data_IF_651717349454
#
_entry.id   IF_651717349454
#
_cell.length_a   1.000
_cell.length_b   1.000
_cell.length_c   1.000
_cell.angle_alpha   90.00
_cell.angle_beta   90.00
_cell.angle_gamma   90.00
#
_symmetry.space_group_name_H-M   'P 1'
#
loop_
_entity.id
_entity.type
_entity.pdbx_description
1 polymer ?
#
# COMPACT_ATOMS: atom_id res chain seq x y z
N UNK A 1 -1.22 5.30 21.43
CA UNK A 1 -0.29 4.27 20.14
C UNK A 1 -0.36 6.16 19.70
N UNK A 2 0.56 5.95 18.59
CA UNK A 2 0.89 7.17 17.89
C UNK A 2 -0.44 6.75 16.55
N UNK A 3 -0.49 8.13 16.21
CA UNK A 3 -1.09 8.09 14.71
C UNK A 3 -0.54 8.77 13.79
N UNK A 4 -0.16 8.32 12.64
CA UNK A 4 0.56 8.88 11.69
C UNK A 4 -0.43 8.77 10.55
N UNK A 5 -0.67 9.62 9.29
CA UNK A 5 -1.66 9.79 8.63
C UNK A 5 -2.78 8.80 8.28
N UNK A 6 -3.24 8.86 9.93
CA UNK A 6 -4.51 8.21 9.99
C UNK A 6 -4.35 6.64 10.60
N UNK A 7 -3.37 6.14 10.27
CA UNK A 7 -3.03 4.70 10.77
C UNK A 7 -2.34 4.94 12.49
N UNK A 8 -3.13 3.74 13.22
CA UNK A 8 -2.53 3.48 14.10
C UNK A 8 -1.30 2.64 13.78
N UNK A 9 0.02 3.25 14.38
CA UNK A 9 1.47 2.96 14.65
C UNK A 9 1.57 1.61 15.86
N UNK A 10 2.11 1.06 15.52
CA UNK A 10 2.10 -0.46 16.30
C UNK A 10 3.32 0.27 17.42
N UNK A 11 2.97 0.20 18.99
CA UNK A 11 3.67 1.08 19.89
C UNK A 11 5.38 -0.02 19.97
N UNK A 12 5.07 -1.46 20.06
CA UNK A 12 6.48 -1.82 20.40
C UNK A 12 7.44 -2.01 19.23
N UNK A 13 7.15 -1.84 18.55
CA UNK A 13 7.86 -1.85 16.70
C UNK A 13 8.74 -0.89 16.67
N UNK A 14 9.92 -1.11 16.15
CA UNK A 14 11.05 0.20 15.60
C UNK A 14 10.25 0.80 14.84
N UNK A 15 10.56 2.25 14.87
CA UNK A 15 9.84 3.25 14.05
C UNK A 15 10.23 2.90 13.00
N UNK A 16 11.50 2.87 12.22
CA UNK A 16 11.43 2.19 10.77
C UNK A 16 10.48 1.33 10.30
N UNK A 17 10.61 0.13 11.15
CA UNK A 17 9.16 -1.03 10.87
C UNK A 17 8.06 -0.27 10.92
N UNK A 18 7.62 0.42 11.76
CA UNK A 18 6.44 0.80 12.71
C UNK A 18 5.70 1.59 11.19
N UNK A 19 6.62 2.51 10.02
CA UNK A 19 6.25 3.55 9.48
C UNK A 19 5.53 2.33 8.40
N UNK A 20 6.36 1.13 8.05
CA UNK A 20 5.33 0.47 6.80
C UNK A 20 4.15 -0.04 6.75
N UNK A 21 3.62 0.22 7.96
CA UNK A 21 2.25 -0.09 8.09
C UNK A 21 1.53 1.00 7.40
N UNK A 22 2.31 1.92 7.33
CA UNK A 22 1.16 3.16 6.29
C UNK A 22 1.10 2.53 5.04
N UNK A 23 -0.13 2.32 4.38
CA UNK A 23 -0.15 2.20 2.84
C UNK A 23 0.37 2.94 2.26
N UNK A 24 1.37 3.03 1.40
CA UNK A 24 2.11 3.44 0.24
C UNK A 24 3.68 3.84 0.46
N UNK A 25 4.15 3.36 2.46
CA UNK A 25 5.01 3.56 2.46
C UNK A 25 5.94 2.26 2.87
N UNK A 26 7.18 1.88 2.07
CA UNK A 26 7.79 0.68 2.26
C UNK A 26 9.07 0.64 3.06
N UNK A 27 9.94 -0.25 3.27
CA UNK A 27 11.11 0.31 4.36
C UNK A 27 12.27 1.03 3.62
N UNK A 28 12.56 1.68 2.51
CA UNK A 28 13.04 2.23 1.80
C UNK A 28 12.74 3.55 1.79
N UNK A 29 11.30 4.07 1.50
CA UNK A 29 11.00 5.30 2.15
C UNK A 29 10.73 5.29 3.69
N UNK A 30 10.63 4.40 4.30
CA UNK A 30 10.72 4.89 5.85
C UNK A 30 12.16 4.77 6.45
N UNK A 31 12.84 4.09 5.55
CA UNK A 31 14.67 4.86 5.94
C UNK A 31 15.16 6.30 5.72
N UNK A 32 14.46 7.08 4.52
CA UNK A 32 14.27 8.32 3.88
C UNK A 32 13.68 9.16 4.71
N UNK A 33 12.56 8.77 5.23
CA UNK A 33 11.77 9.30 5.91
C UNK A 33 12.41 10.02 7.35
N UNK A 34 12.67 9.01 7.91
CA UNK A 34 13.70 8.62 9.07
C UNK A 34 15.29 9.50 8.77
N UNK A 35 15.97 9.47 7.66
CA UNK A 35 16.91 10.59 7.23
C UNK A 35 16.61 11.89 7.43
N UNK A 36 15.51 12.03 6.43
CA UNK A 36 15.22 13.49 6.27
C UNK A 36 14.86 14.00 8.03
N UNK A 37 13.88 13.72 8.61
CA UNK A 37 13.59 14.28 10.11
C UNK A 37 14.64 13.83 11.08
N UNK A 38 15.37 13.54 10.69
CA UNK A 38 16.61 13.13 11.89
C UNK A 38 16.50 12.57 13.17
N UNK A 39 15.06 11.51 12.64
CA UNK A 39 14.83 10.49 13.90
C UNK A 39 15.51 9.19 13.72
N UNK A 40 16.12 8.33 15.25
CA UNK A 40 16.88 7.39 15.36
C UNK A 40 15.30 6.56 14.69
N UNK A 41 16.39 5.41 13.69
CA UNK A 41 15.41 4.63 13.33
C UNK A 41 15.06 3.21 13.86
N UNK A 42 15.88 3.11 15.41
CA UNK A 42 16.12 1.98 15.81
C UNK A 42 15.11 2.49 17.20
N UNK A 43 14.40 3.49 17.27
CA UNK A 43 13.60 3.92 18.09
C UNK A 43 12.20 3.43 18.33
N UNK A 44 11.60 2.94 19.32
CA UNK A 44 9.96 2.57 19.80
C UNK A 44 9.03 2.84 19.29
N UNK A 45 8.46 3.04 18.62
CA UNK A 45 7.15 4.10 17.89
C UNK A 45 6.27 4.58 19.76
N UNK A 46 6.62 3.59 20.61
CA UNK A 46 6.08 4.14 21.99
C UNK A 46 7.19 5.36 22.46
N UNK A 47 8.42 5.72 22.15
CA UNK A 47 9.31 6.29 22.86
C UNK A 47 9.46 7.41 22.26
N UNK A 48 8.88 7.86 21.00
CA UNK A 48 8.78 8.88 20.42
C UNK A 48 8.46 10.31 21.01
N UNK A 49 8.98 11.47 20.98
CA UNK A 49 8.29 12.69 21.35
C UNK A 49 7.45 13.34 20.16
N UNK A 50 6.46 14.11 21.37
CA UNK A 50 5.31 14.78 19.98
C UNK A 50 6.17 15.22 19.11
N UNK A 51 6.87 15.75 19.35
CA UNK A 51 8.10 16.76 18.46
C UNK A 51 8.53 16.04 16.82
N UNK A 52 8.74 14.51 17.31
CA UNK A 52 9.04 13.78 16.60
C UNK A 52 7.97 13.40 15.77
N UNK A 53 7.04 12.96 16.68
CA UNK A 53 5.65 12.22 15.29
C UNK A 53 5.68 13.40 14.98
N UNK A 54 5.13 14.81 14.89
CA UNK A 54 4.75 16.19 14.18
C UNK A 54 5.61 16.53 13.00
N UNK A 55 6.97 15.51 13.25
CA UNK A 55 8.38 16.17 12.01
C UNK A 55 7.74 14.84 10.72
N UNK A 56 7.56 13.67 11.95
CA UNK A 56 6.94 12.43 10.49
C UNK A 56 6.23 12.68 9.53
N UNK A 57 5.08 13.41 10.45
CA UNK A 57 3.67 13.56 9.47
C UNK A 57 4.10 14.67 9.05
N UNK A 58 4.57 16.09 9.10
CA UNK A 58 4.48 16.62 8.08
C UNK A 58 5.82 16.14 6.99
N UNK A 59 6.50 15.31 7.33
CA UNK A 59 7.43 15.11 6.31
C UNK A 59 6.77 14.03 5.12
N UNK A 60 5.73 12.94 5.62
CA UNK A 60 4.43 12.08 5.03
C UNK A 60 3.64 12.95 4.10
N UNK A 61 3.09 13.82 4.93
CA UNK A 61 2.43 14.87 3.89
C UNK A 61 2.71 15.58 3.19
N UNK A 62 3.91 16.15 2.99
CA UNK A 62 4.10 17.21 1.76
C UNK A 62 4.95 16.70 1.00
N UNK A 63 5.38 15.40 1.08
CA UNK A 63 6.27 14.21 0.12
C UNK A 63 5.74 13.36 -0.51
N UNK A 64 4.59 12.21 0.42
CA UNK A 64 4.47 11.32 0.08
C UNK A 64 2.87 11.07 -0.37
N UNK A 65 2.80 10.10 -1.02
CA UNK A 65 0.82 9.61 -1.23
C UNK A 65 0.76 8.65 -0.66
N UNK A 66 -0.31 8.62 0.48
CA UNK A 66 -0.56 7.28 0.85
C UNK A 66 -1.73 7.14 1.62
N UNK A 67 -2.23 6.09 2.02
CA UNK A 67 -3.25 5.98 2.12
C UNK A 67 -4.84 5.78 1.82
N UNK A 68 -5.34 6.99 1.83
CA UNK A 68 -6.87 7.08 1.15
C UNK A 68 -6.04 7.55 -0.37
N UNK A 69 -5.57 8.39 0.02
CA UNK A 69 -5.21 9.43 -1.91
C UNK A 69 -4.32 8.63 -2.66
N UNK A 70 -3.59 7.76 -1.91
CA UNK A 70 -3.06 6.72 -2.84
C UNK A 70 -3.75 5.78 -3.32
N UNK A 71 -4.69 4.57 -2.30
CA UNK A 71 -5.30 3.83 -2.63
C UNK A 71 -6.45 5.02 -3.81
N UNK A 72 -6.70 6.71 -3.58
CA UNK A 72 -8.14 6.68 -4.79
C UNK A 72 -6.91 6.89 -6.20
N UNK A 73 -5.62 7.21 -6.24
CA UNK A 73 -4.60 7.50 -7.03
C UNK A 73 -4.95 5.94 -8.20
N UNK A 74 -4.15 4.97 -7.32
CA UNK A 74 -4.29 3.87 -8.17
C UNK A 74 -6.08 3.37 -8.67
N UNK A 75 -6.82 3.34 -7.90
CA UNK A 75 -8.23 3.29 -8.49
C UNK A 75 -8.75 4.05 -9.63
N UNK A 76 -8.19 5.26 -9.96
CA UNK A 76 -8.48 6.40 -10.89
C UNK A 76 -7.16 6.31 -12.30
N UNK A 77 -6.29 5.47 -11.75
CA UNK A 77 -5.16 4.70 -12.87
C UNK A 77 -5.56 3.57 -13.50
N UNK A 78 -6.52 2.66 -12.95
CA UNK A 78 -7.09 1.13 -13.51
C UNK A 78 -8.35 1.89 -14.07
N UNK A 79 -9.29 3.06 -13.46
CA UNK A 79 -10.31 3.24 -14.26
C UNK A 79 -10.10 3.70 -15.41
N UNK A 80 -8.64 4.51 -15.84
CA UNK A 80 -8.33 5.25 -16.83
C UNK A 80 -8.04 4.19 -17.82
N UNK A 81 -7.14 3.24 -17.37
CA UNK A 81 -7.12 2.45 -18.35
C UNK A 81 -8.12 1.39 -19.26
N UNK A 82 -9.28 1.06 -17.86
CA UNK A 82 -10.23 0.76 -18.34
C UNK A 82 -11.12 1.33 -19.81
N UNK A 83 -11.23 2.66 -19.33
CA UNK A 83 -11.84 3.61 -20.31
C UNK A 83 -11.22 3.70 -21.75
N UNK A 84 -9.79 3.43 -21.56
CA UNK A 84 -9.14 3.62 -23.08
C UNK A 84 -9.19 2.41 -23.68
N UNK A 85 -9.68 1.33 -22.87
CA UNK A 85 -9.67 0.21 -23.63
C UNK A 85 -8.80 -0.63 -24.03
N UNK A 86 -7.50 -0.15 -23.36
CA UNK A 86 -5.99 -1.20 -24.11
C UNK A 86 -6.49 -2.41 -23.02
N UNK A 87 -5.26 -3.32 -23.71
CA UNK A 87 -5.28 -4.37 -23.02
C UNK A 87 -5.20 -4.81 -21.91
N UNK A 88 -4.36 -4.14 -20.89
CA UNK A 88 -4.45 -3.75 -19.80
C UNK A 88 -5.69 -3.68 -18.91
N UNK A 89 -6.20 -2.65 -18.87
CA UNK A 89 -7.63 -2.22 -18.65
C UNK A 89 -8.74 -2.89 -18.91
N UNK A 90 -8.82 -4.19 -19.77
CA UNK A 90 -9.56 -5.06 -20.35
C UNK A 90 -9.25 -6.44 -19.28
N UNK A 91 -8.24 -6.77 -18.99
CA UNK A 91 -7.32 -7.56 -17.71
C UNK A 91 -7.83 -7.17 -16.33
N UNK A 92 -7.85 -5.70 -16.30
CA UNK A 92 -8.25 -5.64 -14.70
C UNK A 92 -10.20 -5.08 -15.10
N UNK A 93 -10.54 -5.25 -15.69
CA UNK A 93 -12.11 -5.41 -15.80
C UNK A 93 -12.83 -7.01 -15.49
N UNK A 94 -12.19 -7.72 -16.06
CA UNK A 94 -12.23 -9.76 -15.83
C UNK A 94 -11.76 -9.83 -15.27
N UNK A 95 -10.63 -8.77 -14.03
CA UNK A 95 -10.22 -9.25 -12.45
C UNK A 95 -9.31 -10.74 -12.86
N UNK A 96 -8.51 -10.34 -13.76
CA UNK A 96 -7.41 -11.25 -14.62
C UNK A 96 -5.98 -10.86 -14.37
N UNK A 97 -5.06 -11.52 -14.32
CA UNK A 97 -3.50 -10.96 -14.40
C UNK A 97 -3.44 -10.14 -15.24
N UNK A 98 -2.47 -8.71 -14.77
CA UNK A 98 -2.28 -7.94 -15.93
C UNK A 98 -0.97 -7.96 -16.63
N UNK A 99 0.19 -8.76 -15.85
CA UNK A 99 1.32 -8.87 -16.54
C UNK A 99 1.83 -9.98 -16.92
N UNK A 100 0.91 -10.65 -17.99
CA UNK A 100 0.80 -11.79 -18.61
C UNK A 100 1.27 -13.11 -18.18
N UNK A 101 0.36 -13.12 -17.20
CA UNK A 101 0.89 -14.46 -15.72
C UNK A 101 -0.56 -15.43 -16.84
N UNK A 102 0.09 -16.83 -16.44
CA UNK A 102 -0.73 -18.13 -16.77
C UNK A 102 -1.76 -17.95 -16.15
N UNK A 103 -3.34 -17.81 -16.80
CA UNK A 103 -4.29 -18.33 -16.09
C UNK A 103 -5.00 -19.19 -15.44
N UNK A 104 -4.66 -20.51 -16.46
CA UNK A 104 -4.72 -21.55 -16.45
C UNK A 104 -5.06 -22.50 -15.14
N UNK A 105 -3.93 -22.21 -14.38
CA UNK A 105 -3.44 -22.41 -13.00
C UNK A 105 -3.22 -21.81 -11.91
N UNK A 106 -1.90 -21.05 -11.84
CA UNK A 106 -2.05 -20.22 -10.09
C UNK A 106 -2.47 -18.65 -10.08
N UNK A 107 -3.46 -18.39 -11.21
CA UNK A 107 -3.67 -16.88 -10.82
C UNK A 107 -4.80 -16.30 -9.89
N UNK A 108 -4.64 -17.37 -8.31
CA UNK A 108 -5.63 -17.25 -7.54
C UNK A 108 -5.46 -15.88 -6.75
N UNK A 109 -4.68 -14.83 -6.74
CA UNK A 109 -4.09 -13.64 -6.29
C UNK A 109 -5.38 -12.85 -6.91
N UNK A 110 -5.34 -13.10 -8.15
CA UNK A 110 -6.14 -12.07 -8.96
C UNK A 110 -7.89 -12.40 -9.25
N UNK A 111 -7.65 -13.92 -9.15
CA UNK A 111 -9.03 -14.11 -9.64
C UNK A 111 -10.03 -14.78 -8.13
N UNK A 112 -9.31 -14.79 -7.09
CA UNK A 112 -9.66 -15.29 -5.80
C UNK A 112 -9.72 -16.66 -5.47
N UNK A 113 -10.14 -17.14 -4.45
CA UNK A 113 -10.35 -18.89 -4.13
C UNK A 113 -11.16 -19.19 -5.47
N UNK A 114 -10.38 -20.57 -5.85
CA UNK A 114 -10.85 -21.77 -6.62
C UNK A 114 -12.64 -21.81 -6.24
N UNK A 115 -13.62 -21.71 -7.10
CA UNK A 115 -14.90 -22.01 -6.80
C UNK A 115 -15.14 -22.82 -7.74
N UNK A 116 -16.66 -23.44 -7.36
CA UNK A 116 -17.01 -24.58 -7.84
C UNK A 116 -18.64 -24.03 -8.77
N UNK A 117 -18.34 -23.96 -10.31
CA UNK A 117 -19.55 -23.58 -11.10
C UNK A 117 -20.70 -24.76 -10.96
N UNK A 118 -22.09 -24.82 -10.10
CA UNK A 118 -22.42 -26.02 -9.64
C UNK A 118 -23.08 -26.57 -10.81
N UNK A 119 -23.39 -26.11 -12.02
CA UNK A 119 -24.35 -26.41 -13.42
C UNK A 119 -23.11 -26.69 -14.49
N UNK A 120 -21.67 -26.52 -14.35
CA UNK A 120 -21.03 -26.80 -14.78
C UNK A 120 -20.92 -27.73 -15.66
N UNK A 121 -21.14 -28.03 -17.38
CA UNK A 121 -20.60 -29.50 -17.67
C UNK A 121 -19.73 -29.17 -19.04
N UNK A 122 -18.88 -30.37 -18.79
CA UNK A 122 -17.58 -30.26 -19.92
C UNK A 122 -18.04 -30.84 -21.00
#
# INVERSE_FOLDING_TARGET
MARIAGVDIPNNKRIEIALTYIYGIGLKSAQDILAKTGVDPDTRAKDLTEAEVASLRDEIEANYNVEGDLRREVALNIKSLVEINCYRGIRHRKGLPVRGQRTKTNARTRKGPAKTIANKKK
#
